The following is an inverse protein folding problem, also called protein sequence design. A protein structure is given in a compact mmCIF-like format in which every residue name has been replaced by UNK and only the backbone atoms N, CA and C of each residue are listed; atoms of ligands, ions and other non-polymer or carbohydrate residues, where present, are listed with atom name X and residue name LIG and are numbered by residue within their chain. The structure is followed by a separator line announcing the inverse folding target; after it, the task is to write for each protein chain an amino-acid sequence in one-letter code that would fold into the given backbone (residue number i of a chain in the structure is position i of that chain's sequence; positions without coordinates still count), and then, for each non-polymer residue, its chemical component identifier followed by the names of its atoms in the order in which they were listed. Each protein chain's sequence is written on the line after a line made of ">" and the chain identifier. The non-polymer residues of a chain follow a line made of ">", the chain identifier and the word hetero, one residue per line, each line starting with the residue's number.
data_IF_211651862573
#
_entry.id   IF_211651862573
#
_cell.length_a   1.000
_cell.length_b   1.000
_cell.length_c   1.000
_cell.angle_alpha   90.00
_cell.angle_beta   90.00
_cell.angle_gamma   90.00
#
_symmetry.space_group_name_H-M   'P 1'
#
loop_
_entity.id
_entity.type
_entity.pdbx_description
1 polymer ?
#
# COMPACT_ATOMS: atom_id res chain seq x y z
N UNK A 1 13.96 -18.27 46.12
CA UNK A 1 13.80 -16.90 45.70
C UNK A 1 12.49 -17.70 44.33
N UNK A 2 11.07 -17.53 45.07
CA UNK A 2 10.07 -18.14 43.88
C UNK A 2 9.87 -17.35 42.85
N UNK A 3 9.88 -17.80 42.06
CA UNK A 3 9.50 -16.63 40.39
C UNK A 3 7.83 -16.85 40.65
N UNK A 4 7.75 -16.16 40.66
CA UNK A 4 5.61 -15.67 41.04
C UNK A 4 5.54 -16.00 39.35
N UNK A 5 5.33 -16.71 38.94
CA UNK A 5 4.57 -16.61 37.57
C UNK A 5 3.36 -15.55 37.46
N UNK A 6 3.39 -14.82 36.98
CA UNK A 6 1.82 -13.91 37.28
C UNK A 6 0.80 -14.68 36.22
N UNK A 7 -0.14 -15.78 36.14
CA UNK A 7 -0.43 -16.00 35.16
C UNK A 7 -1.89 -14.98 34.98
N UNK A 8 -1.65 -13.90 34.44
CA UNK A 8 -2.76 -13.19 33.85
C UNK A 8 -3.24 -14.17 33.40
N UNK A 9 -4.50 -13.83 32.97
CA UNK A 9 -5.38 -14.99 32.15
C UNK A 9 -5.21 -14.39 30.41
N UNK A 10 -5.55 -15.31 29.58
CA UNK A 10 -4.96 -14.82 28.55
C UNK A 10 -5.47 -13.44 27.87
N UNK A 11 -4.46 -13.05 27.26
CA UNK A 11 -4.43 -11.66 26.81
C UNK A 11 -5.42 -11.50 25.42
N UNK A 12 -6.08 -11.22 25.46
CA UNK A 12 -7.24 -11.25 24.19
C UNK A 12 -6.73 -10.05 23.33
N UNK A 13 -6.36 -9.89 22.15
CA UNK A 13 -5.81 -8.59 20.97
C UNK A 13 -6.49 -8.57 19.93
N UNK A 14 -7.50 -8.15 19.44
CA UNK A 14 -8.14 -8.04 18.04
C UNK A 14 -7.13 -7.24 17.32
N UNK A 15 -7.22 -8.31 16.18
CA UNK A 15 -6.43 -8.25 14.89
C UNK A 15 -7.12 -7.81 13.79
N UNK A 16 -7.26 -6.80 13.06
CA UNK A 16 -7.73 -6.93 11.73
C UNK A 16 -6.97 -7.19 10.20
N UNK A 17 -7.32 -7.28 9.35
CA UNK A 17 -7.30 -7.75 8.08
C UNK A 17 -6.17 -7.23 7.38
N UNK A 18 -6.04 -5.84 7.50
CA UNK A 18 -4.78 -4.59 7.33
C UNK A 18 -3.70 -4.74 7.81
N UNK A 19 -3.79 -5.22 9.11
CA UNK A 19 -2.97 -5.13 10.03
C UNK A 19 -2.05 -7.03 10.07
N UNK A 20 -3.13 -8.10 9.40
CA UNK A 20 -2.16 -9.57 8.54
C UNK A 20 -1.71 -9.42 7.28
N UNK A 21 -2.48 -8.19 6.97
CA UNK A 21 -1.69 -7.95 5.27
C UNK A 21 -0.46 -7.47 5.25
N UNK A 22 -0.24 -6.20 6.23
CA UNK A 22 1.00 -5.54 6.42
C UNK A 22 2.26 -6.37 7.26
N UNK A 23 1.43 -7.48 8.76
CA UNK A 23 2.90 -8.24 9.19
C UNK A 23 3.02 -9.22 7.98
N UNK A 24 2.13 -9.92 6.93
CA UNK A 24 2.32 -10.81 5.59
C UNK A 24 3.68 -10.42 4.92
N UNK A 25 3.77 -8.95 4.70
CA UNK A 25 4.51 -8.12 4.09
C UNK A 25 6.07 -8.32 4.85
N UNK A 26 6.20 -8.14 6.32
CA UNK A 26 6.90 -7.85 6.79
C UNK A 26 7.97 -8.95 6.72
N UNK A 27 6.87 -9.90 7.16
CA UNK A 27 7.68 -11.37 7.07
C UNK A 27 8.31 -11.91 5.54
N UNK A 28 7.51 -11.08 4.97
CA UNK A 28 7.81 -11.41 3.08
C UNK A 28 9.65 -10.74 2.68
N UNK A 29 9.11 -9.45 3.15
CA UNK A 29 10.20 -8.69 2.68
C UNK A 29 11.66 -8.53 4.08
N UNK A 30 11.66 -8.99 5.12
CA UNK A 30 12.71 -8.83 5.84
C UNK A 30 13.06 -9.94 6.35
N UNK A 31 11.99 -10.96 6.77
CA UNK A 31 12.27 -12.47 7.33
C UNK A 31 12.41 -13.63 6.16
N UNK A 32 12.18 -13.17 4.79
CA UNK A 32 11.93 -14.16 3.60
C UNK A 32 11.22 -15.46 4.13
N UNK A 33 10.51 -15.10 4.76
CA UNK A 33 8.92 -16.26 5.34
C UNK A 33 7.58 -15.77 4.66
N UNK A 34 7.21 -17.07 3.86
CA UNK A 34 5.55 -17.24 4.24
C UNK A 34 4.90 -17.82 4.56
N UNK A 35 4.03 -17.05 5.55
CA UNK A 35 3.09 -17.96 6.69
C UNK A 35 1.94 -16.99 6.27
N UNK A 36 0.94 -18.46 6.53
CA UNK A 36 -0.57 -17.75 6.44
C UNK A 36 -1.34 -17.36 7.54
N UNK A 37 -2.52 -16.09 7.17
CA UNK A 37 -3.01 -15.61 7.97
C UNK A 37 -3.37 -15.90 9.06
N UNK A 38 -3.78 -17.18 9.56
CA UNK A 38 -3.64 -17.71 10.80
C UNK A 38 -2.60 -17.75 11.26
N UNK A 39 -0.87 -18.10 11.22
CA UNK A 39 0.49 -18.18 11.89
C UNK A 39 0.54 -16.64 11.94
N UNK A 40 0.42 -15.88 11.19
CA UNK A 40 0.60 -14.12 11.58
C UNK A 40 -0.39 -13.38 12.59
N UNK A 41 -0.93 -13.48 13.07
CA UNK A 41 -2.28 -13.36 13.88
C UNK A 41 -1.29 -12.81 15.54
N UNK A 42 -0.19 -13.71 15.77
CA UNK A 42 0.96 -13.64 16.84
C UNK A 42 1.74 -12.62 16.76
N UNK A 43 2.08 -12.18 15.64
CA UNK A 43 2.78 -11.18 14.87
C UNK A 43 1.97 -10.07 14.91
N UNK A 44 0.88 -10.37 14.62
CA UNK A 44 0.29 -8.77 14.06
C UNK A 44 -0.13 -8.00 15.95
N UNK A 45 -0.37 -9.11 16.50
CA UNK A 45 -0.77 -8.81 17.93
C UNK A 45 0.08 -8.34 18.70
N UNK A 46 1.52 -8.37 18.54
CA UNK A 46 2.31 -7.83 19.23
C UNK A 46 2.42 -6.43 19.17
N UNK A 47 1.31 -5.40 17.84
CA UNK A 47 1.14 -3.98 17.52
C UNK A 47 0.63 -3.80 19.39
N UNK A 48 -0.45 -4.43 19.44
CA UNK A 48 -1.62 -3.97 20.67
C UNK A 48 -1.25 -4.10 22.35
N UNK A 49 0.25 -5.16 22.27
CA UNK A 49 0.65 -5.32 23.71
C UNK A 49 2.10 -4.42 23.66
N UNK A 50 1.86 -4.32 25.28
CA UNK A 50 3.01 -3.72 25.91
C UNK A 50 3.90 -4.82 25.92
N UNK A 51 5.36 -4.77 25.27
CA UNK A 51 6.35 -5.56 24.80
C UNK A 51 7.73 -4.94 25.52
N UNK A 52 7.42 -3.57 26.30
CA UNK A 52 8.72 -3.11 26.63
C UNK A 52 9.55 -3.79 27.57
N UNK A 53 11.02 -4.21 27.31
CA UNK A 53 11.60 -4.88 28.16
C UNK A 53 11.48 -6.17 28.04
N UNK A 54 11.02 -6.86 27.32
CA UNK A 54 10.08 -8.03 27.22
C UNK A 54 10.92 -9.25 26.51
N UNK A 55 10.89 -10.01 26.72
CA UNK A 55 11.58 -11.30 25.83
C UNK A 55 10.27 -11.98 24.96
N UNK A 56 9.99 -12.04 23.86
CA UNK A 56 8.65 -12.58 23.16
C UNK A 56 8.98 -13.41 22.60
N UNK A 57 8.31 -14.63 22.36
CA UNK A 57 8.29 -15.54 21.62
C UNK A 57 6.97 -15.58 20.66
N UNK A 58 7.25 -15.60 19.83
CA UNK A 58 5.82 -15.96 18.40
C UNK A 58 6.10 -17.15 17.59
N UNK A 59 4.89 -17.89 17.92
CA UNK A 59 5.01 -18.92 17.16
C UNK A 59 4.58 -18.76 15.35
N UNK A 60 4.61 -18.98 14.75
CA UNK A 60 4.09 -18.91 14.13
C UNK A 60 3.50 -20.46 13.14
N UNK A 61 2.89 -20.48 13.01
CA UNK A 61 2.12 -21.73 12.04
C UNK A 61 1.56 -21.88 10.81
N UNK A 62 1.43 -22.66 10.12
CA UNK A 62 0.83 -22.68 8.84
C UNK A 62 2.08 -22.28 7.77
N UNK A 63 1.63 -22.56 6.47
CA UNK A 63 2.72 -22.01 5.23
C UNK A 63 1.68 -22.55 3.76
N UNK A 64 0.42 -23.29 4.36
CA UNK A 64 -0.62 -23.61 3.07
C UNK A 64 -1.18 -22.09 2.80
N UNK A 65 -0.49 -21.26 1.76
CA UNK A 65 -1.01 -20.39 0.96
C UNK A 65 -1.02 -20.58 -0.24
N UNK A 66 -2.49 -20.17 -1.02
CA UNK A 66 -1.96 -20.40 -2.52
C UNK A 66 -1.83 -19.44 -3.16
N UNK A 67 -1.13 -19.87 -4.32
CA UNK A 67 -0.19 -18.39 -4.98
C UNK A 67 -1.78 -17.12 -5.38
N UNK A 68 -2.70 -17.17 -5.69
CA UNK A 68 -3.50 -16.61 -5.79
C UNK A 68 -3.76 -15.65 -5.12
N UNK A 69 -4.39 -16.40 -3.81
CA UNK A 69 -4.58 -15.65 -2.59
C UNK A 69 -3.14 -14.80 -1.62
N UNK A 70 -1.89 -15.24 -2.34
CA UNK A 70 -0.64 -14.90 -1.57
C UNK A 70 -0.76 -13.58 -2.53
N UNK A 71 -0.72 -13.42 -3.95
CA UNK A 71 -0.65 -12.53 -5.06
C UNK A 71 -1.83 -11.42 -4.51
N UNK A 72 -3.09 -11.77 -3.86
CA UNK A 72 -3.90 -10.70 -3.34
C UNK A 72 -3.35 -9.86 -2.48
N UNK A 73 -2.80 -10.99 -1.50
CA UNK A 73 -2.67 -9.98 -0.10
C UNK A 73 -1.49 -9.13 -0.03
N UNK A 74 -0.17 -10.08 -1.11
CA UNK A 74 1.00 -8.55 -1.50
C UNK A 74 0.19 -7.82 -2.45
N UNK A 75 -0.61 -7.40 -3.04
CA UNK A 75 -1.11 -6.57 -4.02
C UNK A 75 -1.97 -5.62 -2.96
N UNK A 76 -2.95 -5.58 -2.06
CA UNK A 76 -3.71 -5.21 -1.10
C UNK A 76 -2.59 -4.56 -0.30
N UNK A 77 -1.27 -4.81 0.26
CA UNK A 77 -0.57 -4.84 1.02
C UNK A 77 0.13 -3.52 0.12
N UNK A 78 0.56 -3.89 -0.37
CA UNK A 78 1.28 -2.49 -1.63
C UNK A 78 0.70 -0.95 -1.48
N UNK A 79 -0.41 -1.29 -1.71
CA UNK A 79 -1.99 -0.53 -1.28
C UNK A 79 -2.10 0.27 0.03
N UNK A 80 -2.01 -0.62 0.61
CA UNK A 80 -2.42 -0.31 2.09
C UNK A 80 -1.10 0.52 2.82
N UNK A 81 -0.12 0.58 2.32
CA UNK A 81 0.88 0.77 2.85
C UNK A 81 1.72 2.29 1.87
N UNK A 82 0.57 2.48 0.94
CA UNK A 82 1.15 3.67 -0.10
C UNK A 82 2.26 3.66 -1.17
N UNK A 83 2.56 2.20 -1.11
CA UNK A 83 3.51 1.44 -2.20
C UNK A 83 3.05 1.71 -3.39
N UNK A 84 1.30 1.88 -3.84
CA UNK A 84 1.14 1.61 -5.14
C UNK A 84 -0.42 2.21 -4.90
N UNK A 85 -0.36 3.42 -5.86
CA UNK A 85 -1.65 4.32 -5.87
C UNK A 85 -1.92 4.65 -7.01
N UNK A 86 -3.24 5.22 -7.17
CA UNK A 86 -3.79 5.69 -8.58
C UNK A 86 -4.35 6.80 -8.56
N UNK A 87 -3.64 7.82 -9.28
CA UNK A 87 -4.38 8.97 -9.80
C UNK A 87 -5.10 9.53 -10.75
N UNK A 88 -6.17 10.15 -10.92
CA UNK A 88 -6.92 10.50 -12.19
C UNK A 88 -6.71 12.01 -12.27
N UNK A 89 -6.68 12.42 -13.74
CA UNK A 89 -6.06 13.62 -13.24
C UNK A 89 -6.92 14.14 -15.32
N UNK A 90 -7.42 15.36 -14.96
CA UNK A 90 -8.13 15.83 -16.35
C UNK A 90 -7.29 16.64 -17.21
N UNK A 91 -6.93 16.36 -18.47
CA UNK A 91 -5.25 17.03 -19.44
C UNK A 91 -6.74 17.65 -20.12
N UNK A 92 -6.12 19.45 -20.57
CA UNK A 92 -6.46 19.41 -22.15
C UNK A 92 -5.66 18.51 -23.30
N UNK A 93 -6.76 18.31 -24.33
CA UNK A 93 -6.78 17.48 -25.17
C UNK A 93 -5.42 18.13 -26.53
N UNK A 94 -3.94 17.84 -25.66
CA UNK A 94 -3.06 18.90 -26.25
C UNK A 94 -1.42 18.00 -26.59
N UNK A 95 -1.48 17.59 -27.42
CA UNK A 95 0.27 17.30 -27.39
C UNK A 95 1.63 17.71 -26.51
N UNK A 96 1.81 17.01 -25.66
CA UNK A 96 3.25 16.95 -24.52
C UNK A 96 2.15 16.95 -23.04
N UNK A 97 1.05 16.81 -22.99
CA UNK A 97 0.32 17.14 -21.55
C UNK A 97 0.78 15.97 -21.03
N UNK A 98 0.59 14.30 -21.60
CA UNK A 98 0.64 13.11 -20.96
C UNK A 98 2.34 13.53 -20.83
N UNK A 99 3.47 13.25 -21.24
CA UNK A 99 5.18 13.66 -21.72
C UNK A 99 4.72 14.22 -19.57
N UNK A 100 4.24 15.99 -20.16
CA UNK A 100 4.80 16.73 -18.91
C UNK A 100 4.16 15.37 -17.49
N UNK A 101 3.17 15.20 -17.40
CA UNK A 101 2.86 14.24 -16.36
C UNK A 101 3.57 13.18 -15.82
N UNK A 102 4.26 12.58 -16.69
CA UNK A 102 4.92 11.02 -16.94
C UNK A 102 6.46 11.76 -16.60
N UNK A 103 6.64 12.92 -17.05
CA UNK A 103 7.98 13.55 -16.28
C UNK A 103 7.97 14.15 -15.25
N UNK A 104 7.32 14.52 -14.43
CA UNK A 104 6.76 15.21 -12.72
C UNK A 104 7.02 13.81 -12.23
N UNK A 105 6.28 13.01 -12.52
CA UNK A 105 6.63 11.95 -11.58
C UNK A 105 7.68 10.65 -11.33
N UNK A 106 8.30 11.05 -13.10
CA UNK A 106 9.56 10.10 -13.12
C UNK A 106 11.03 11.21 -12.52
N UNK A 107 10.32 12.58 -12.61
CA UNK A 107 11.82 13.59 -11.59
C UNK A 107 11.37 13.39 -10.13
N UNK A 108 10.16 12.87 -9.47
CA UNK A 108 10.31 12.74 -8.60
C UNK A 108 9.90 11.26 -7.92
N UNK A 109 11.21 10.21 -8.87
CA UNK A 109 11.34 9.04 -8.33
C UNK A 109 9.80 7.86 -8.44
N UNK A 110 8.87 8.36 -8.88
CA UNK A 110 7.80 7.68 -9.21
C UNK A 110 7.72 6.66 -10.06
N UNK A 111 7.46 5.32 -10.10
CA UNK A 111 7.70 4.35 -11.30
C UNK A 111 6.14 4.66 -11.69
N UNK A 112 5.91 4.70 -13.38
CA UNK A 112 4.53 4.51 -13.35
C UNK A 112 4.08 2.82 -14.27
N UNK A 113 3.10 2.30 -12.89
CA UNK A 113 3.12 0.87 -13.67
C UNK A 113 2.00 0.89 -14.00
N UNK A 114 0.95 1.49 -14.74
CA UNK A 114 -0.11 1.49 -15.11
C UNK A 114 -0.06 2.61 -16.04
N UNK A 115 -1.21 3.25 -17.18
CA UNK A 115 -1.68 4.28 -17.65
C UNK A 115 -2.47 4.08 -18.67
N UNK A 116 -3.99 4.85 -18.25
CA UNK A 116 -4.96 4.69 -19.07
C UNK A 116 -5.63 5.81 -19.31
N UNK A 117 -5.43 6.54 -20.74
CA UNK A 117 -5.93 7.21 -21.03
C UNK A 117 -7.62 7.39 -22.17
N UNK A 118 -8.30 8.08 -20.89
CA UNK A 118 -9.54 7.92 -21.50
C UNK A 118 -10.14 9.52 -22.17
N UNK A 119 -10.85 8.99 -24.20
CA UNK A 119 -10.93 10.31 -24.14
C UNK A 119 -12.55 10.79 -24.10
N UNK A 120 -13.18 9.71 -23.58
CA UNK A 120 -14.50 9.94 -23.63
C UNK A 120 -15.02 10.57 -22.43
N UNK A 121 -14.71 10.98 -22.06
CA UNK A 121 -14.97 12.19 -20.73
C UNK A 121 -15.77 13.38 -20.96
N UNK A 122 -15.79 13.72 -22.12
CA UNK A 122 -16.11 15.18 -22.38
C UNK A 122 -17.97 15.05 -23.05
N UNK A 123 -18.34 16.02 -21.27
CA UNK A 123 -20.04 15.98 -21.38
C UNK A 123 -20.02 17.91 -21.75
N UNK A 124 -18.66 18.69 -21.59
CA UNK A 124 -18.88 20.46 -22.32
C UNK A 124 -17.52 20.30 -23.38
N UNK A 125 -18.03 21.35 -23.49
CA UNK A 125 -17.16 21.93 -24.90
C UNK A 125 -15.87 22.22 -25.03
N UNK A 126 -14.89 21.76 -23.76
CA UNK A 126 -13.60 21.66 -23.74
C UNK A 126 -13.00 20.96 -23.60
N UNK A 127 -12.35 19.77 -24.69
CA UNK A 127 -11.81 18.60 -25.01
C UNK A 127 -10.68 18.63 -23.78
N UNK A 128 -11.03 17.32 -22.92
CA UNK A 128 -10.73 17.36 -21.29
C UNK A 128 -10.59 15.60 -21.76
N UNK A 129 -9.18 14.99 -21.78
CA UNK A 129 -9.14 14.06 -21.72
C UNK A 129 -8.24 13.50 -19.92
N UNK A 130 -9.63 12.71 -19.71
CA UNK A 130 -8.94 12.05 -18.35
C UNK A 130 -8.04 10.92 -18.54
N UNK A 131 -6.88 11.16 -17.68
CA UNK A 131 -6.03 10.51 -17.25
C UNK A 131 -5.59 9.60 -15.84
N UNK A 132 -5.62 8.29 -15.75
CA UNK A 132 -5.44 7.52 -15.01
C UNK A 132 -4.19 7.08 -15.00
N UNK A 133 -3.22 7.17 -13.97
CA UNK A 133 -1.58 6.93 -13.43
C UNK A 133 -1.83 6.02 -12.50
N UNK A 134 -1.25 4.67 -12.61
CA UNK A 134 -1.05 3.79 -11.41
C UNK A 134 0.66 4.25 -11.32
N UNK A 135 0.74 4.57 -9.90
CA UNK A 135 2.40 4.98 -9.60
C UNK A 135 2.58 4.17 -8.89
N UNK A 136 3.88 3.00 -8.78
CA UNK A 136 4.62 2.60 -7.21
C UNK A 136 5.75 4.07 -6.80
N UNK A 137 5.41 3.49 -5.40
CA UNK A 137 5.68 4.69 -4.24
C UNK A 137 6.82 4.12 -3.63
N UNK A 138 7.66 4.66 -2.65
CA UNK A 138 8.16 4.01 -1.22
C UNK A 138 7.34 4.48 -0.48
N UNK A 139 6.25 4.77 -0.27
CA UNK A 139 5.35 4.84 0.95
C UNK A 139 4.20 6.13 0.91
N UNK A 140 4.05 6.57 2.40
CA UNK A 140 2.90 7.82 1.83
C UNK A 140 3.91 9.21 1.81
N UNK A 141 4.90 9.30 2.35
CA UNK A 141 5.13 10.70 2.39
C UNK A 141 6.00 10.72 1.09
N UNK A 142 6.40 9.82 -0.03
CA UNK A 142 6.56 9.72 -1.19
C UNK A 142 5.62 10.20 -2.35
N UNK A 143 3.85 9.24 -1.52
CA UNK A 143 2.75 9.43 -2.70
C UNK A 143 2.64 10.65 -2.12
N UNK A 144 2.87 11.31 -0.93
CA UNK A 144 2.24 12.78 -0.75
C UNK A 144 3.68 13.70 -1.66
N UNK A 145 4.98 13.55 -1.71
CA UNK A 145 5.71 14.07 -2.80
C UNK A 145 5.03 14.34 -3.88
N UNK A 146 4.95 13.26 -4.77
CA UNK A 146 4.20 12.84 -6.33
C UNK A 146 3.17 14.04 -6.38
N UNK A 147 1.77 13.70 -5.24
CA UNK A 147 0.84 14.44 -5.93
C UNK A 147 1.22 15.49 -5.43
N UNK A 148 1.23 16.35 -4.65
CA UNK A 148 1.97 17.82 -4.51
C UNK A 148 2.90 18.14 -5.79
N UNK A 149 3.74 17.62 -6.64
CA UNK A 149 4.77 18.06 -7.28
C UNK A 149 3.49 18.15 -8.60
N UNK A 150 2.73 17.25 -9.06
CA UNK A 150 1.57 17.47 -9.98
C UNK A 150 0.52 18.47 -9.61
N UNK A 151 0.30 18.85 -8.37
CA UNK A 151 -0.27 20.00 -8.26
C UNK A 151 -0.20 21.41 -8.40
N UNK A 152 1.53 21.96 -7.37
CA UNK A 152 2.71 22.53 -8.19
C UNK A 152 2.37 22.46 -9.72
N UNK A 153 2.50 21.82 -10.27
CA UNK A 153 2.21 22.00 -12.17
C UNK A 153 1.23 22.12 -12.84
N UNK A 154 0.09 22.51 -11.58
CA UNK A 154 -1.24 22.79 -12.29
C UNK A 154 -2.02 22.12 -12.47
N UNK A 155 -1.68 20.86 -11.95
CA UNK A 155 -2.64 19.65 -12.59
C UNK A 155 -3.55 19.22 -11.44
N UNK A 156 -4.88 18.41 -11.38
CA UNK A 156 -5.32 18.42 -10.28
C UNK A 156 -5.79 17.12 -9.68
N UNK A 157 -4.93 16.18 -9.31
CA UNK A 157 -4.54 15.11 -9.21
C UNK A 157 -5.77 14.51 -8.44
N UNK A 158 -6.48 13.53 -8.34
CA UNK A 158 -7.93 12.75 -7.13
C UNK A 158 -7.17 11.75 -7.24
N UNK A 159 -6.97 11.24 -6.17
CA UNK A 159 -6.77 10.10 -5.40
C UNK A 159 -7.64 8.93 -5.88
N UNK A 160 -7.59 8.25 -6.44
CA UNK A 160 -8.88 6.99 -6.99
C UNK A 160 -8.22 5.46 -6.06
N UNK A 161 -8.99 4.58 -6.08
CA UNK A 161 -9.15 3.08 -6.09
C UNK A 161 -8.14 2.65 -7.23
N UNK A 162 -6.85 2.13 -6.30
CA UNK A 162 -5.87 1.79 -6.88
C UNK A 162 -6.36 0.07 -7.82
N UNK A 163 -6.17 -0.02 -8.77
CA UNK A 163 -6.83 -1.80 -10.19
C UNK A 163 -4.83 -2.00 -10.04
N UNK A 164 -4.36 -3.04 -9.63
CA UNK A 164 -3.35 -3.49 -10.85
C UNK A 164 -3.27 -4.97 -11.48
#
# INVERSE_FOLDING_TARGET
>A
SSTETDLRGPIRAGVDDDELIVSFLDMVENHKMVVENSGLLTVAALKHLDISGKKIVSILSGGNMDVITMASVVQHGLIARDRVFTVSTLLPDRPGELVRVASIIADNRGNVIRLDHNQFVSTNRNAAVELRVTIEAFGPEHKRQIVDALEDAGFRPKLIQAHL
#
